data_IF_796456506623
#
_entry.id   IF_796456506623
#
_cell.length_a   1.000
_cell.length_b   1.000
_cell.length_c   1.000
_cell.angle_alpha   90.00
_cell.angle_beta   90.00
_cell.angle_gamma   90.00
#
_symmetry.space_group_name_H-M   'P 1'
#
loop_
_entity.id
_entity.type
_entity.pdbx_description
1 polymer ?
#
# COMPACT_ATOMS: atom_id res chain seq x y z
N UNK A 1 14.72 -14.80 -21.17
CA UNK A 1 14.31 -13.94 -20.08
C UNK A 1 14.46 -12.54 -20.37
N UNK A 2 13.47 -11.26 -20.67
CA UNK A 2 14.45 -10.19 -20.83
C UNK A 2 14.89 -9.85 -19.60
N UNK A 3 15.82 -9.03 -20.05
CA UNK A 3 17.07 -8.71 -19.12
C UNK A 3 16.46 -7.42 -18.34
N UNK A 4 15.71 -7.86 -16.41
CA UNK A 4 14.42 -6.76 -16.06
C UNK A 4 15.66 -5.57 -15.43
N UNK A 5 16.99 -5.96 -15.47
CA UNK A 5 17.80 -5.51 -14.20
C UNK A 5 18.39 -3.83 -15.18
N UNK A 6 17.86 -3.71 -16.27
CA UNK A 6 18.26 -2.35 -17.08
C UNK A 6 17.26 -1.62 -17.50
N UNK A 7 16.41 -1.49 -17.22
CA UNK A 7 14.57 -0.82 -17.06
C UNK A 7 14.29 0.10 -16.12
N UNK A 8 14.94 0.13 -14.87
CA UNK A 8 14.55 0.93 -13.35
C UNK A 8 15.81 1.14 -12.67
N UNK A 9 15.55 2.01 -11.99
CA UNK A 9 17.04 2.91 -11.27
C UNK A 9 16.79 1.78 -10.35
N UNK A 10 16.12 0.39 -9.45
CA UNK A 10 15.91 0.02 -8.52
C UNK A 10 15.98 -1.62 -8.79
N UNK A 11 16.80 -2.16 -8.65
CA UNK A 11 17.31 -3.80 -8.45
C UNK A 11 16.37 -4.54 -7.98
N UNK A 12 15.81 -5.74 -8.52
CA UNK A 12 14.85 -6.11 -7.51
C UNK A 12 15.50 -8.19 -7.29
N UNK A 13 15.29 -7.88 -6.01
CA UNK A 13 15.36 -9.42 -5.31
C UNK A 13 15.13 -10.44 -6.58
N UNK A 14 16.00 -11.08 -6.69
CA UNK A 14 15.41 -12.93 -7.80
C UNK A 14 15.91 -13.87 -6.92
N UNK A 15 16.74 -13.48 -5.99
CA UNK A 15 17.30 -14.86 -4.88
C UNK A 15 16.13 -15.55 -4.64
N UNK A 16 16.47 -16.97 -4.82
CA UNK A 16 15.88 -18.49 -4.23
C UNK A 16 15.28 -18.17 -3.07
N UNK A 17 16.30 -17.74 -2.13
CA UNK A 17 15.50 -17.63 -0.53
C UNK A 17 14.53 -16.68 -0.23
N UNK A 18 14.65 -15.69 -1.40
CA UNK A 18 13.80 -14.31 -0.99
C UNK A 18 12.35 -14.90 -1.64
N UNK A 19 12.44 -14.77 -2.95
CA UNK A 19 11.41 -15.43 -3.80
C UNK A 19 10.58 -16.51 -2.91
N UNK A 20 11.43 -17.38 -2.09
CA UNK A 20 10.36 -18.37 -0.93
C UNK A 20 9.81 -18.07 0.17
N UNK A 21 10.68 -16.75 0.56
CA UNK A 21 10.20 -16.04 1.83
C UNK A 21 8.63 -15.29 1.61
N UNK A 22 8.51 -15.03 0.50
CA UNK A 22 7.51 -14.05 0.23
C UNK A 22 6.27 -15.00 -0.88
N UNK A 23 6.74 -16.26 -1.18
CA UNK A 23 5.66 -17.54 -1.67
C UNK A 23 4.41 -17.33 -1.09
N UNK A 24 4.18 -16.79 0.45
CA UNK A 24 3.30 -17.28 1.48
C UNK A 24 2.63 -15.61 1.71
N UNK A 25 1.86 -15.97 2.28
CA UNK A 25 1.30 -14.74 3.33
C UNK A 25 0.44 -15.89 4.55
N UNK A 26 -0.70 -15.03 5.16
CA UNK A 26 -1.01 -16.08 6.31
C UNK A 26 -2.41 -16.80 5.61
N UNK A 27 -2.47 -17.15 4.66
CA UNK A 27 -3.56 -17.77 3.60
C UNK A 27 -3.44 -19.05 3.25
N UNK A 28 -3.68 -19.69 2.92
CA UNK A 28 -3.47 -21.26 2.11
C UNK A 28 -2.87 -21.26 0.77
N UNK A 29 -2.43 -20.02 -0.18
CA UNK A 29 -2.32 -19.72 -0.92
C UNK A 29 -0.43 -19.93 -1.56
N UNK A 30 0.33 -20.07 -2.01
CA UNK A 30 1.55 -20.24 -2.29
C UNK A 30 1.62 -20.01 -3.95
N UNK A 31 2.33 -18.64 -4.17
CA UNK A 31 2.62 -17.99 -5.20
C UNK A 31 4.03 -17.59 -5.07
N UNK A 32 4.95 -18.20 -6.12
CA UNK A 32 5.99 -17.60 -6.41
C UNK A 32 6.36 -16.59 -7.39
N UNK A 33 6.41 -14.95 -6.27
CA UNK A 33 6.75 -14.17 -7.24
C UNK A 33 7.84 -14.55 -7.98
N UNK A 34 8.04 -13.33 -9.46
CA UNK A 34 8.92 -13.37 -10.32
C UNK A 34 9.82 -12.37 -9.99
N UNK A 35 9.71 -11.54 -9.42
CA UNK A 35 10.89 -10.76 -8.74
C UNK A 35 10.53 -9.47 -7.74
N UNK A 36 10.91 -9.65 -6.77
CA UNK A 36 10.54 -8.94 -5.74
C UNK A 36 11.37 -7.50 -5.22
N UNK A 37 10.20 -5.87 -5.73
CA UNK A 37 10.93 -4.71 -5.62
C UNK A 37 11.22 -4.30 -4.01
N UNK A 38 11.67 -3.16 -3.26
CA UNK A 38 11.77 -2.77 -2.29
C UNK A 38 11.67 -1.10 -2.84
N UNK A 39 11.13 -0.42 -3.04
CA UNK A 39 11.05 0.59 -3.47
C UNK A 39 11.23 1.82 -2.27
N UNK A 40 12.09 3.03 -2.24
CA UNK A 40 12.00 4.02 -1.28
C UNK A 40 11.21 4.92 -2.08
N UNK A 41 11.16 5.20 -3.32
CA UNK A 41 10.22 6.63 -3.85
C UNK A 41 9.08 6.12 -4.42
N UNK A 42 8.42 7.04 -4.06
CA UNK A 42 6.87 7.21 -5.04
C UNK A 42 7.57 7.35 -6.52
N UNK A 43 8.58 7.59 -7.02
CA UNK A 43 8.82 7.37 -8.43
C UNK A 43 9.22 6.50 -8.51
N UNK A 44 10.14 5.87 -8.00
CA UNK A 44 10.28 4.11 -8.14
C UNK A 44 8.85 3.50 -8.27
N UNK A 45 8.03 3.48 -7.53
CA UNK A 45 6.94 2.76 -7.71
C UNK A 45 6.37 2.91 -8.74
N UNK A 46 6.33 4.01 -9.55
CA UNK A 46 5.85 4.67 -11.16
C UNK A 46 7.37 3.52 -12.22
N UNK A 47 7.98 3.90 -11.96
CA UNK A 47 9.10 3.23 -12.82
C UNK A 47 8.51 1.88 -12.96
N UNK A 48 8.27 0.79 -11.58
CA UNK A 48 7.73 -0.41 -11.40
C UNK A 48 6.41 -0.75 -11.99
N UNK A 49 5.77 0.71 -12.13
CA UNK A 49 4.46 0.02 -12.84
C UNK A 49 4.78 0.11 -14.25
N UNK A 50 5.45 1.05 -14.46
CA UNK A 50 5.56 1.08 -15.93
C UNK A 50 6.18 0.19 -16.81
N UNK A 51 7.55 -0.67 -15.98
CA UNK A 51 7.82 -1.84 -16.74
C UNK A 51 7.20 -2.81 -16.57
N UNK A 52 6.43 -3.24 -15.41
CA UNK A 52 5.12 -3.98 -15.16
C UNK A 52 4.14 -4.30 -16.70
N UNK A 53 3.63 -2.77 -16.72
CA UNK A 53 2.83 -2.82 -17.38
C UNK A 53 3.26 -3.09 -19.29
N UNK A 54 4.58 -2.36 -19.60
CA UNK A 54 5.66 -3.13 -20.72
C UNK A 54 5.23 -4.36 -21.11
N UNK A 55 5.58 -5.48 -19.30
CA UNK A 55 5.94 -6.97 -19.61
C UNK A 55 4.87 -7.53 -19.60
N UNK A 56 3.72 -7.05 -19.21
CA UNK A 56 2.21 -8.02 -19.09
C UNK A 56 2.45 -8.41 -17.73
N UNK A 57 3.12 -7.94 -16.70
CA UNK A 57 3.14 -8.83 -15.39
C UNK A 57 2.64 -7.63 -14.11
N UNK A 58 1.63 -9.00 -13.51
CA UNK A 58 0.92 -8.34 -12.25
C UNK A 58 1.56 -7.89 -11.42
N UNK A 59 1.17 -6.47 -10.97
CA UNK A 59 2.10 -5.83 -9.46
C UNK A 59 1.22 -6.15 -8.43
N UNK A 60 1.78 -6.73 -7.08
CA UNK A 60 0.95 -7.25 -6.08
C UNK A 60 2.07 -6.48 -4.92
N UNK A 61 0.71 -5.55 -3.92
CA UNK A 61 1.87 -4.53 -3.07
C UNK A 61 1.90 -5.82 -1.51
N UNK A 62 3.01 -5.88 -0.93
CA UNK A 62 3.37 -6.33 0.28
C UNK A 62 3.74 -5.60 1.40
N UNK A 63 2.31 -6.29 2.76
CA UNK A 63 3.08 -5.04 3.57
C UNK A 63 3.48 -6.80 4.57
N UNK A 64 2.49 -6.73 5.77
CA UNK A 64 2.86 -7.50 6.91
C UNK A 64 2.54 -9.38 6.14
N UNK A 65 1.62 -9.28 5.28
CA UNK A 65 1.47 -10.50 5.13
C UNK A 65 0.12 -11.26 5.68
N UNK A 66 -0.78 -10.86 6.06
CA UNK A 66 -1.32 -10.81 7.07
C UNK A 66 -2.58 -11.62 6.63
N UNK A 67 -2.98 -11.17 5.39
CA UNK A 67 -4.39 -11.52 4.78
C UNK A 67 -4.23 -13.04 4.66
N UNK A 68 -5.80 -13.23 4.99
CA UNK A 68 -5.88 -14.29 5.51
C UNK A 68 -6.72 -15.26 3.62
N UNK A 69 -6.87 -14.44 2.95
CA UNK A 69 -7.20 -14.80 1.25
C UNK A 69 -6.17 -14.57 -0.07
N UNK A 70 -4.81 -14.65 0.15
CA UNK A 70 -4.08 -14.39 -0.68
C UNK A 70 -3.69 -13.12 -1.42
N UNK A 71 -4.48 -12.24 -0.80
CA UNK A 71 -4.12 -11.00 -1.07
C UNK A 71 -2.66 -10.09 -1.44
N UNK A 72 -1.39 -11.17 -0.88
CA UNK A 72 -0.20 -10.36 -0.45
C UNK A 72 0.60 -11.45 -1.31
N UNK A 73 0.15 -12.10 -2.01
CA UNK A 73 0.73 -13.31 -2.48
C UNK A 73 0.94 -12.81 -4.16
N UNK A 74 1.73 -13.56 -4.98
CA UNK A 74 1.94 -12.97 -6.24
C UNK A 74 2.30 -13.85 -7.37
N UNK A 75 2.38 -14.10 -8.67
CA UNK A 75 3.68 -14.60 -9.36
C UNK A 75 3.76 -14.13 -10.06
N UNK A 76 3.51 -12.69 -10.10
CA UNK A 76 4.06 -11.90 -10.52
C UNK A 76 4.96 -10.96 -9.96
N UNK A 77 4.96 -9.43 -10.27
CA UNK A 77 6.12 -8.66 -9.10
C UNK A 77 5.35 -8.15 -7.94
N UNK A 78 6.52 -8.30 -7.01
CA UNK A 78 5.90 -8.36 -5.67
C UNK A 78 6.47 -6.53 -5.09
N UNK A 79 6.20 -6.38 -4.20
CA UNK A 79 6.48 -4.73 -3.75
C UNK A 79 6.31 -5.04 -2.52
N UNK A 80 7.21 -5.01 -1.50
CA UNK A 80 7.39 -4.68 -0.21
C UNK A 80 7.56 -3.32 0.18
N UNK A 81 6.74 -2.76 0.56
CA UNK A 81 6.42 -1.30 1.17
C UNK A 81 6.88 -0.78 2.47
N UNK A 82 7.37 -2.29 3.29
CA UNK A 82 7.56 -2.35 5.06
C UNK A 82 9.00 -1.57 5.13
N UNK A 83 9.74 -2.18 4.12
CA UNK A 83 11.20 -1.78 4.71
C UNK A 83 11.54 -0.27 4.41
N UNK A 84 10.92 0.59 3.85
CA UNK A 84 11.10 2.30 3.15
C UNK A 84 9.95 2.79 3.79
N UNK A 85 8.62 2.50 3.69
CA UNK A 85 7.99 3.42 3.98
C UNK A 85 6.88 3.66 5.00
N UNK A 86 7.96 3.93 5.96
CA UNK A 86 7.18 3.76 7.78
C UNK A 86 6.70 5.01 8.55
N UNK A 87 7.42 6.09 7.29
CA UNK A 87 6.97 7.64 8.13
C UNK A 87 6.01 7.40 9.13
N UNK A 88 5.53 8.34 10.40
CA UNK A 88 5.04 8.47 11.21
C UNK A 88 4.84 10.03 11.71
N UNK A 89 3.36 11.01 11.41
CA UNK A 89 3.89 11.97 11.46
C UNK A 89 2.18 12.35 12.21
N UNK A 90 2.58 12.48 13.87
CA UNK A 90 1.88 13.21 14.61
C UNK A 90 1.41 14.61 14.51
N UNK A 91 0.23 15.03 13.97
CA UNK A 91 -0.71 16.37 14.22
C UNK A 91 -1.75 16.73 15.05
N UNK A 92 -1.74 18.00 15.29
CA UNK A 92 -3.37 18.58 15.48
C UNK A 92 -3.82 17.76 17.27
N UNK A 93 -2.66 17.60 17.72
CA UNK A 93 -2.61 17.19 19.35
C UNK A 93 -3.35 15.55 19.33
N UNK A 94 -3.19 14.79 17.94
CA UNK A 94 -3.55 13.55 17.66
C UNK A 94 -4.62 13.34 17.19
N UNK A 95 -5.33 14.33 16.95
CA UNK A 95 -6.48 14.18 16.03
C UNK A 95 -5.96 13.86 14.16
N UNK A 96 -5.14 13.82 13.62
CA UNK A 96 -4.96 13.69 12.54
C UNK A 96 -3.11 13.13 12.70
N UNK A 97 -3.34 11.84 12.19
CA UNK A 97 -1.96 11.13 12.05
C UNK A 97 -1.82 10.87 10.32
N UNK A 98 -0.63 11.37 9.67
CA UNK A 98 -0.17 11.03 8.31
C UNK A 98 1.31 9.84 8.58
N UNK A 99 0.56 9.08 7.28
CA UNK A 99 1.34 7.69 7.91
C UNK A 99 1.84 7.26 6.69
N UNK A 100 2.98 6.92 6.40
CA UNK A 100 3.36 6.25 5.27
C UNK A 100 2.90 4.77 5.12
N UNK A 101 2.46 3.61 4.39
CA UNK A 101 1.55 2.76 4.04
C UNK A 101 2.56 1.73 4.78
N UNK A 102 4.15 1.27 5.01
CA UNK A 102 4.34 0.12 5.75
C UNK A 102 4.79 0.75 7.19
N UNK A 103 3.98 1.88 8.05
CA UNK A 103 4.21 1.71 9.06
C UNK A 103 3.03 0.53 10.24
N UNK A 104 2.95 0.02 11.27
CA UNK A 104 2.28 -0.90 11.61
C UNK A 104 1.25 0.02 12.33
N UNK A 105 -0.03 -0.67 12.54
CA UNK A 105 -0.96 -0.07 13.53
C UNK A 105 -0.41 -0.06 14.76
N UNK A 106 0.13 -0.66 15.39
CA UNK A 106 1.01 -0.65 16.66
C UNK A 106 1.90 0.77 16.90
N UNK A 107 2.58 0.89 15.32
CA UNK A 107 3.40 1.89 15.68
C UNK A 107 3.10 3.02 15.81
N UNK A 108 1.51 3.13 15.22
CA UNK A 108 1.20 4.28 14.75
C UNK A 108 0.51 4.60 15.96
N UNK A 109 -0.39 3.55 16.92
CA UNK A 109 -1.07 3.33 18.18
C UNK A 109 -0.20 4.30 19.27
N UNK A 110 1.31 3.34 19.30
CA UNK A 110 2.61 3.89 20.24
C UNK A 110 2.24 5.55 20.41
N UNK A 111 2.63 6.24 18.84
CA UNK A 111 2.79 7.40 18.78
C UNK A 111 1.74 8.30 19.10
N UNK A 112 0.53 7.63 19.53
CA UNK A 112 -1.03 8.65 19.53
C UNK A 112 -0.97 8.12 20.97
N UNK A 113 -0.78 7.43 21.67
CA UNK A 113 -1.00 7.20 23.11
C UNK A 113 -0.50 8.38 23.68
N UNK A 114 0.40 9.27 24.12
CA UNK A 114 0.44 10.56 24.54
C UNK A 114 -0.17 11.28 24.32
N UNK A 115 -1.10 10.94 23.42
CA UNK A 115 -2.24 12.30 23.35
C UNK A 115 -3.69 11.87 23.95
N UNK A 116 -3.64 9.99 24.53
CA UNK A 116 -4.53 9.07 24.76
C UNK A 116 -5.50 8.93 23.50
N UNK A 117 -5.40 8.60 22.60
CA UNK A 117 -5.78 8.59 21.34
C UNK A 117 -5.34 6.86 20.76
N UNK A 118 -5.96 5.98 19.65
CA UNK A 118 -5.31 5.59 18.77
C UNK A 118 -6.04 5.70 17.48
N UNK A 119 -5.83 4.41 16.27
CA UNK A 119 -6.55 4.21 15.13
C UNK A 119 -8.12 4.07 15.82
N UNK A 120 -9.00 4.65 14.79
CA UNK A 120 -10.31 3.73 14.68
C UNK A 120 -9.97 2.44 14.52
N UNK A 121 -9.65 1.95 13.39
CA UNK A 121 -9.36 0.36 12.65
C UNK A 121 -8.25 -0.06 13.80
N UNK A 122 -9.01 -1.12 14.76
CA UNK A 122 -8.37 -1.94 15.16
C UNK A 122 -7.64 -3.74 14.84
N UNK A 123 -7.36 -4.29 13.74
CA UNK A 123 -7.58 -5.34 13.63
C UNK A 123 -6.33 -6.20 14.38
N UNK A 124 -6.87 -7.83 14.92
CA UNK A 124 -6.10 -8.47 15.25
C UNK A 124 -4.71 -8.71 15.39
N UNK A 125 -4.71 -8.20 13.91
CA UNK A 125 -2.94 -8.50 13.36
C UNK A 125 -2.45 -6.99 13.86
N UNK A 126 -2.80 -6.20 14.60
CA UNK A 126 -2.27 -4.59 14.60
C UNK A 126 -0.73 -4.75 14.99
N UNK A 127 0.45 -5.73 15.19
CA UNK A 127 1.49 -5.91 15.19
C UNK A 127 2.13 -6.02 14.26
N UNK A 128 1.65 -6.44 13.23
CA UNK A 128 2.41 -7.16 12.12
C UNK A 128 1.45 -6.78 10.35
N UNK A 129 -0.02 -6.27 10.65
CA UNK A 129 -0.33 -5.45 9.70
C UNK A 129 -0.28 -4.24 9.43
N UNK A 130 0.08 -3.27 8.40
CA UNK A 130 0.90 -2.06 8.05
C UNK A 130 -0.48 -1.37 7.22
N UNK A 131 -0.25 0.35 7.62
CA UNK A 131 -1.48 1.16 7.76
C UNK A 131 -1.97 0.98 6.11
N UNK A 132 -1.18 0.42 4.56
CA UNK A 132 -1.55 0.60 3.33
C UNK A 132 -2.07 -0.78 3.09
N UNK A 133 -1.89 -1.80 4.17
CA UNK A 133 -2.99 -3.12 3.99
C UNK A 133 -4.35 -2.94 4.72
N UNK A 134 -4.23 -2.01 5.89
CA UNK A 134 -5.65 -1.40 6.41
C UNK A 134 -6.10 -0.91 5.35
N UNK A 135 -5.34 0.19 4.72
CA UNK A 135 -6.57 0.48 4.31
C UNK A 135 -7.24 0.14 3.17
N UNK A 136 -6.04 -0.65 2.28
CA UNK A 136 -6.59 -1.50 1.05
C UNK A 136 -7.76 -2.75 1.28
N UNK A 137 -8.03 -2.67 2.34
CA UNK A 137 -8.99 -4.11 2.86
C UNK A 137 -10.16 -3.29 3.59
N UNK A 138 -10.12 -1.84 3.82
CA UNK A 138 -10.79 -1.63 4.89
C UNK A 138 -11.41 -1.78 5.98
N UNK A 139 -9.99 -2.25 6.34
CA UNK A 139 -10.04 -3.19 7.74
C UNK A 139 -10.41 -2.29 8.79
N UNK A 140 -11.50 -3.46 9.69
CA UNK A 140 -12.22 -3.02 11.11
C UNK A 140 -11.39 -3.41 12.04
N UNK A 141 -12.00 -4.09 12.76
CA UNK A 141 -11.77 -4.94 14.29
C UNK A 141 -12.68 -5.13 15.27
N UNK A 142 -12.62 -5.30 16.18
CA UNK A 142 -13.98 -5.85 16.92
C UNK A 142 -14.53 -4.45 17.96
N UNK A 143 -13.63 -3.61 18.13
CA UNK A 143 -14.01 -2.65 18.72
C UNK A 143 -14.22 -1.43 18.20
N UNK A 144 -13.81 -1.22 16.71
CA UNK A 144 -14.31 -0.02 15.45
C UNK A 144 -15.71 0.19 15.47
N UNK A 145 -15.91 -1.04 15.12
CA UNK A 145 -17.63 -0.72 14.62
C UNK A 145 -17.22 0.04 13.20
N UNK A 146 -18.62 -0.17 12.61
CA UNK A 146 -18.52 0.60 10.82
C UNK A 146 -18.66 2.14 11.19
N UNK A 147 -18.66 2.86 12.44
CA UNK A 147 -18.27 4.25 12.28
C UNK A 147 -16.89 4.28 12.38
N UNK A 148 -15.45 3.80 12.82
CA UNK A 148 -14.37 4.08 12.94
C UNK A 148 -13.53 2.93 11.81
N UNK A 149 -14.14 2.39 11.03
CA UNK A 149 -13.59 1.77 10.09
C UNK A 149 -12.74 2.18 9.45
N UNK A 150 -11.49 1.57 8.60
CA UNK A 150 -10.60 2.51 7.73
C UNK A 150 -11.16 3.85 6.95
N UNK A 151 -12.15 3.24 6.21
CA UNK A 151 -12.87 4.30 5.29
C UNK A 151 -13.48 5.64 5.97
N UNK A 152 -14.10 5.26 7.10
CA UNK A 152 -14.84 6.25 7.93
C UNK A 152 -13.43 7.35 8.64
N UNK A 153 -12.19 6.52 8.61
CA UNK A 153 -11.42 7.64 9.61
C UNK A 153 -10.43 8.06 8.33
N UNK A 154 -10.26 7.73 6.99
CA UNK A 154 -9.48 8.66 5.95
C UNK A 154 -9.40 9.86 5.97
N UNK A 155 -9.07 10.66 6.12
CA UNK A 155 -8.96 12.27 5.78
C UNK A 155 -8.43 12.42 4.16
N UNK A 156 -7.58 11.48 3.82
CA UNK A 156 -6.94 11.79 2.25
C UNK A 156 -5.68 10.89 1.96
N UNK A 157 -5.58 10.80 0.96
CA UNK A 157 -4.92 9.59 1.00
C UNK A 157 -3.64 10.24 0.00
N UNK A 158 -2.33 10.03 -0.44
CA UNK A 158 -1.56 9.74 -1.72
C UNK A 158 -1.31 8.50 -2.54
N UNK A 159 -1.76 8.63 -3.33
CA UNK A 159 -2.35 7.39 -4.26
C UNK A 159 -0.82 7.70 -5.65
N UNK A 160 -0.07 6.68 -6.03
CA UNK A 160 0.61 6.48 -7.30
C UNK A 160 -0.54 5.15 -8.31
N UNK A 161 -1.09 5.98 -9.17
CA UNK A 161 -1.95 5.07 -10.30
C UNK A 161 -0.92 4.42 -10.79
N UNK A 162 -1.25 3.51 -11.79
CA UNK A 162 -0.55 2.65 -12.49
C UNK A 162 -0.14 3.39 -13.81
N UNK A 163 -0.21 4.55 -14.22
CA UNK A 163 0.27 5.37 -15.37
C UNK A 163 1.65 6.07 -14.66
N UNK A 164 1.55 6.17 -13.27
CA UNK A 164 2.37 6.75 -13.05
C UNK A 164 2.57 7.90 -12.16
N UNK A 165 1.07 8.25 -12.45
CA UNK A 165 0.90 9.80 -11.88
C UNK A 165 0.25 9.58 -10.54
N UNK A 166 0.99 10.49 -9.84
CA UNK A 166 0.82 10.45 -7.97
C UNK A 166 -0.48 11.85 -8.04
N UNK A 167 -1.24 11.39 -6.91
CA UNK A 167 -2.86 12.32 -6.74
C UNK A 167 -2.69 12.24 -5.13
N UNK A 168 -2.54 13.90 -4.84
CA UNK A 168 -3.13 13.62 -3.21
C UNK A 168 -4.43 14.17 -2.84
N UNK A 169 -5.09 13.30 -2.89
CA UNK A 169 -6.61 13.28 -2.81
C UNK A 169 -7.25 14.35 -1.66
N UNK A 170 -6.07 15.36 -0.88
CA UNK A 170 -6.49 16.26 0.43
C UNK A 170 -6.40 17.40 -0.75
N UNK A 171 -5.76 17.02 -1.89
CA UNK A 171 -5.22 18.71 -2.28
C UNK A 171 -6.63 19.05 -3.42
N UNK A 172 -6.99 20.46 -3.29
CA UNK A 172 -8.07 21.54 -4.05
C UNK A 172 -8.55 20.80 -5.94
N UNK A 173 -7.27 20.76 -5.70
CA UNK A 173 -7.44 20.65 -7.88
C UNK A 173 -7.31 18.67 -8.27
N UNK A 174 -7.40 17.77 -6.71
CA UNK A 174 -6.89 16.67 -6.74
C UNK A 174 -8.10 16.17 -8.59
N UNK A 175 -9.14 16.67 -8.40
CA UNK A 175 -10.37 15.68 -8.92
C UNK A 175 -9.79 16.56 -10.66
N UNK A 176 -9.42 17.71 -11.08
CA UNK A 176 -9.06 18.28 -11.97
C UNK A 176 -7.89 17.58 -12.63
N UNK A 177 -6.74 17.09 -11.67
CA UNK A 177 -5.62 17.12 -12.05
C UNK A 177 -5.73 15.17 -12.98
N UNK A 178 -6.73 14.46 -12.26
CA UNK A 178 -7.30 13.15 -12.06
C UNK A 178 -8.07 13.34 -13.76
N UNK A 179 -8.93 14.07 -13.89
CA UNK A 179 -9.89 14.07 -15.00
C UNK A 179 -8.61 14.69 -16.44
N UNK A 180 -7.81 15.42 -16.41
CA UNK A 180 -6.67 15.99 -17.38
C UNK A 180 -6.12 14.62 -17.25
N UNK A 181 -5.43 14.00 -16.83
CA UNK A 181 -3.92 13.48 -16.53
C UNK A 181 -4.70 12.05 -16.85
N UNK A 182 -5.42 11.32 -16.30
CA UNK A 182 -5.98 10.01 -16.23
C UNK A 182 -7.65 10.21 -16.33
N UNK A 183 -8.02 10.66 -17.61
CA UNK A 183 -9.42 10.89 -18.02
C UNK A 183 -10.50 9.20 -18.00
N UNK A 184 -9.97 8.57 -18.30
CA UNK A 184 -10.40 7.04 -18.33
C UNK A 184 -11.07 6.47 -16.18
N UNK A 185 -9.69 6.70 -15.85
CA UNK A 185 -9.91 6.52 -14.27
C UNK A 185 -11.09 7.48 -14.08
N UNK A 186 -10.86 8.76 -14.14
CA UNK A 186 -12.01 9.50 -13.63
C UNK A 186 -13.31 8.94 -14.20
N UNK A 187 -13.60 9.01 -15.19
CA UNK A 187 -15.10 8.64 -15.63
C UNK A 187 -15.48 7.45 -15.06
N UNK A 188 -14.27 6.64 -15.37
CA UNK A 188 -14.68 5.62 -14.40
C UNK A 188 -15.16 5.48 -13.19
N UNK A 189 -14.35 6.06 -11.99
CA UNK A 189 -14.95 6.73 -10.77
C UNK A 189 -16.34 7.38 -10.43
N UNK A 190 -16.51 8.74 -11.57
CA UNK A 190 -17.68 9.09 -11.51
C UNK A 190 -18.90 7.62 -12.08
N UNK A 191 -18.74 6.82 -12.61
CA UNK A 191 -19.75 5.96 -13.14
C UNK A 191 -20.45 5.36 -11.51
N UNK A 192 -18.94 4.38 -11.05
CA UNK A 192 -19.62 3.66 -9.75
C UNK A 192 -20.08 5.05 -8.57
N UNK A 193 -20.20 6.16 -8.97
CA UNK A 193 -20.94 6.96 -7.34
C UNK A 193 -22.38 6.65 -7.65
#
# INVERSE_FOLDING_TARGET
MADISTKTSLQPSTRTTDILSYSHDASHYLLKPKAIYTPETKEQLAEIFALATELGIGVTFRSGGTSLSGQATSDGFLVDTRKNFRGIKVGSQGVQVSVSPGATVRAVNTSLARFKRKLGPDPASEVACTIGGVVANNSSGMCCGTEQNSYRTIASLVLVLPNGLVIDTGASDADEILQQKSPSIHAGLIALR
#
